data_IF_664296376877
#
_entry.id   IF_664296376877
#
_cell.length_a   1.000
_cell.length_b   1.000
_cell.length_c   1.000
_cell.angle_alpha   90.00
_cell.angle_beta   90.00
_cell.angle_gamma   90.00
#
_symmetry.space_group_name_H-M   'P 1'
#
loop_
_entity.id
_entity.type
_entity.pdbx_description
1 polymer ?
#
# COMPACT_ATOMS: atom_id res chain seq x y z
N UNK A 1 -14.92 2.24 16.82
CA UNK A 1 -15.76 2.71 16.29
C UNK A 1 -16.95 2.42 14.97
N UNK A 2 -16.20 2.49 14.58
CA UNK A 2 -17.27 1.23 12.97
C UNK A 2 -17.46 -0.28 13.25
N UNK A 3 -16.27 -1.22 13.82
CA UNK A 3 -16.73 -2.13 14.40
C UNK A 3 -17.15 -2.00 15.16
N UNK A 4 -17.74 -1.08 16.45
CA UNK A 4 -18.53 -1.37 17.34
C UNK A 4 -20.01 -1.22 16.82
N UNK A 5 -19.88 -0.14 16.06
CA UNK A 5 -21.62 -0.09 15.57
C UNK A 5 -21.52 -1.22 14.65
N UNK A 6 -20.67 -1.67 13.69
CA UNK A 6 -21.56 -3.14 13.35
C UNK A 6 -21.78 -4.54 13.93
N UNK A 7 -20.74 -4.73 15.38
CA UNK A 7 -21.50 -5.66 16.39
C UNK A 7 -22.26 -5.04 16.79
N UNK A 8 -22.66 -3.63 17.22
CA UNK A 8 -23.89 -3.54 18.09
C UNK A 8 -25.58 -3.86 16.93
N UNK A 9 -24.99 -3.88 15.74
CA UNK A 9 -26.13 -4.22 14.51
C UNK A 9 -25.88 -6.11 14.73
N UNK A 10 -25.45 -6.71 15.24
CA UNK A 10 -25.46 -8.05 15.11
C UNK A 10 -24.30 -8.59 13.94
N UNK A 11 -23.87 -7.71 13.42
CA UNK A 11 -22.71 -7.96 12.38
C UNK A 11 -21.30 -8.89 12.49
N UNK A 12 -21.39 -9.85 12.22
CA UNK A 12 -20.01 -10.89 12.50
C UNK A 12 -18.94 -10.47 12.25
N UNK A 13 -18.56 -9.05 11.29
CA UNK A 13 -17.32 -8.62 10.98
C UNK A 13 -16.81 -7.50 11.63
N UNK A 14 -18.03 -6.76 12.63
CA UNK A 14 -18.08 -6.17 13.87
C UNK A 14 -17.02 -7.16 14.97
N UNK A 15 -17.76 -8.34 15.13
CA UNK A 15 -17.21 -9.26 16.16
C UNK A 15 -16.04 -9.82 15.59
N UNK A 16 -15.38 -9.60 14.60
CA UNK A 16 -13.94 -10.09 14.00
C UNK A 16 -13.23 -9.34 14.17
N UNK A 17 -13.62 -8.02 13.90
CA UNK A 17 -12.58 -6.55 14.43
C UNK A 17 -12.18 -6.58 15.57
N UNK A 18 -13.37 -6.67 16.59
CA UNK A 18 -13.30 -6.78 18.20
C UNK A 18 -12.31 -7.56 18.59
N UNK A 19 -12.81 -9.27 17.67
CA UNK A 19 -11.65 -9.92 18.62
C UNK A 19 -10.38 -9.47 18.15
N UNK A 20 -10.16 -9.30 16.92
CA UNK A 20 -9.04 -9.66 16.21
C UNK A 20 -8.28 -8.10 17.00
N UNK A 21 -8.64 -7.35 17.31
CA UNK A 21 -7.94 -6.14 18.24
C UNK A 21 -7.47 -6.58 19.78
N UNK A 22 -8.25 -7.50 20.24
CA UNK A 22 -8.44 -8.11 21.13
C UNK A 22 -6.49 -8.85 21.62
N UNK A 23 -6.96 -9.74 20.23
CA UNK A 23 -5.49 -10.51 20.45
C UNK A 23 -4.81 -9.39 20.54
N UNK A 24 -4.61 -8.73 19.86
CA UNK A 24 -3.08 -7.06 19.71
C UNK A 24 -3.28 -6.74 20.83
N UNK A 25 -3.77 -6.48 21.56
CA UNK A 25 -3.70 -6.03 23.15
C UNK A 25 -3.21 -7.05 23.80
N UNK A 26 -3.95 -8.31 23.96
CA UNK A 26 -3.61 -9.60 25.00
C UNK A 26 -2.35 -9.90 24.95
N UNK A 27 -1.65 -10.04 23.59
CA UNK A 27 -0.37 -10.32 23.12
C UNK A 27 0.67 -9.05 23.32
N UNK A 28 0.18 -8.06 23.12
CA UNK A 28 1.09 -6.83 23.74
C UNK A 28 1.76 -6.66 25.08
N UNK A 29 0.38 -7.19 25.63
CA UNK A 29 0.39 -7.27 27.63
C UNK A 29 1.29 -8.15 27.82
N UNK A 30 0.94 -9.19 27.33
CA UNK A 30 1.25 -11.21 28.07
C UNK A 30 1.04 -11.88 26.77
N UNK A 31 2.52 -11.84 26.20
CA UNK A 31 2.76 -12.98 25.03
C UNK A 31 2.15 -14.36 25.26
N UNK A 32 2.36 -14.69 26.53
CA UNK A 32 1.97 -16.14 27.12
C UNK A 32 0.68 -16.56 28.03
N UNK A 33 -0.09 -15.59 27.58
CA UNK A 33 -1.32 -15.42 28.28
C UNK A 33 -2.22 -16.73 27.97
N UNK A 34 -2.66 -17.84 29.12
CA UNK A 34 -3.71 -18.56 28.76
C UNK A 34 -4.72 -18.51 27.91
N UNK A 35 -5.22 -16.98 28.45
CA UNK A 35 -6.60 -16.92 27.48
C UNK A 35 -6.03 -16.16 25.82
N UNK A 36 -5.29 -16.52 25.59
CA UNK A 36 -4.85 -16.07 23.89
C UNK A 36 -5.47 -16.87 22.67
N UNK A 37 -4.87 -18.39 23.56
CA UNK A 37 -5.44 -19.38 22.15
C UNK A 37 -6.70 -19.32 22.10
N UNK A 38 -7.39 -19.75 23.30
CA UNK A 38 -9.23 -19.82 22.54
C UNK A 38 -9.56 -18.12 22.00
N UNK A 39 -9.34 -17.12 22.21
CA UNK A 39 -9.54 -16.03 20.98
C UNK A 39 -8.94 -16.33 20.16
N UNK A 40 -7.97 -16.69 19.66
CA UNK A 40 -7.10 -16.48 18.57
C UNK A 40 -8.09 -17.94 17.59
N UNK A 41 -8.61 -18.59 18.43
CA UNK A 41 -8.98 -19.82 17.49
C UNK A 41 -10.43 -19.20 17.10
N UNK A 42 -10.81 -18.80 18.11
CA UNK A 42 -12.61 -18.04 17.89
C UNK A 42 -12.33 -17.33 16.68
N UNK A 43 -11.05 -15.92 16.52
CA UNK A 43 -11.58 -14.75 15.76
C UNK A 43 -10.83 -15.87 14.49
N UNK A 44 -10.30 -16.76 14.37
CA UNK A 44 -10.05 -17.47 13.09
C UNK A 44 -11.11 -18.64 11.64
N UNK A 45 -11.84 -19.38 13.32
CA UNK A 45 -13.06 -19.39 12.66
C UNK A 45 -13.99 -18.51 11.83
N UNK A 46 -14.17 -16.87 12.86
CA UNK A 46 -15.26 -16.10 12.10
C UNK A 46 -14.60 -15.27 11.19
N UNK A 47 -13.18 -15.17 10.86
CA UNK A 47 -12.41 -14.86 9.85
C UNK A 47 -12.84 -15.94 8.63
N UNK A 48 -12.51 -17.26 8.40
CA UNK A 48 -12.66 -18.14 7.88
C UNK A 48 -14.64 -18.30 7.07
N UNK A 49 -15.39 -18.39 8.35
CA UNK A 49 -16.72 -18.05 7.50
C UNK A 49 -16.88 -16.90 7.11
N UNK A 50 -16.43 -16.06 7.71
CA UNK A 50 -16.92 -14.63 6.80
C UNK A 50 -15.86 -14.68 4.90
N UNK A 51 -15.16 -15.53 5.20
CA UNK A 51 -13.64 -15.09 4.27
C UNK A 51 -14.70 -16.09 2.89
N UNK A 52 -15.47 -17.39 3.56
CA UNK A 52 -16.24 -17.86 2.59
C UNK A 52 -17.59 -17.02 1.92
N UNK A 53 -18.41 -16.10 2.95
CA UNK A 53 -19.04 -15.19 2.11
C UNK A 53 -18.57 -14.18 1.47
N UNK A 54 -16.92 -13.85 1.17
CA UNK A 54 -16.18 -13.21 0.37
C UNK A 54 -16.21 -13.80 -0.86
N UNK A 55 -15.95 -15.17 -1.01
CA UNK A 55 -15.85 -15.98 -2.06
C UNK A 55 -17.36 -16.44 -2.55
N UNK A 56 -17.83 -15.82 -3.34
CA UNK A 56 -18.93 -15.52 -4.07
C UNK A 56 -18.69 -16.16 -5.39
N UNK A 57 -19.59 -16.74 -6.38
CA UNK A 57 -19.12 -16.92 -7.74
C UNK A 57 -18.30 -16.67 -8.39
N UNK A 58 -17.66 -17.17 -9.06
CA UNK A 58 -16.57 -16.75 -9.94
C UNK A 58 -15.10 -16.39 -9.26
N UNK A 59 -15.00 -16.63 -7.86
CA UNK A 59 -13.76 -16.17 -6.97
C UNK A 59 -12.89 -17.00 -7.10
N UNK A 60 -13.49 -18.52 -7.32
CA UNK A 60 -12.67 -19.72 -7.32
C UNK A 60 -11.86 -19.69 -8.66
N UNK A 61 -12.37 -19.33 -9.38
CA UNK A 61 -12.17 -18.69 -11.23
C UNK A 61 -10.65 -18.19 -11.32
N UNK A 62 -10.26 -17.63 -9.82
CA UNK A 62 -8.83 -16.50 -9.73
C UNK A 62 -8.15 -17.08 -8.47
N UNK A 63 -7.45 -18.49 -8.67
CA UNK A 63 -6.86 -19.15 -7.27
C UNK A 63 -5.87 -18.22 -6.97
N UNK A 64 -5.17 -17.42 -8.00
CA UNK A 64 -4.01 -15.98 -7.47
C UNK A 64 -4.12 -14.88 -7.05
N UNK A 65 -5.32 -14.78 -6.79
CA UNK A 65 -5.99 -13.18 -6.25
C UNK A 65 -5.76 -13.86 -4.65
N UNK A 66 -5.35 -12.84 -3.84
CA UNK A 66 -4.08 -12.60 -2.71
C UNK A 66 -4.86 -11.68 -2.26
N UNK A 67 -5.38 -12.12 -0.51
CA UNK A 67 -5.81 -11.44 0.31
C UNK A 67 -5.42 -11.04 1.44
N UNK A 68 -4.59 -9.66 1.84
CA UNK A 68 -4.21 -9.70 2.39
C UNK A 68 -5.35 -8.95 4.16
N UNK A 69 -5.22 -9.89 4.69
CA UNK A 69 -6.10 -9.68 6.08
C UNK A 69 -5.65 -8.63 7.06
N UNK A 70 -6.03 -7.89 8.11
CA UNK A 70 -5.53 -7.48 8.63
C UNK A 70 -7.08 -7.06 10.21
N UNK A 71 -6.63 -7.14 11.31
CA UNK A 71 -7.85 -7.17 12.52
C UNK A 71 -9.49 -7.30 11.70
N UNK A 72 -9.34 -8.33 11.17
CA UNK A 72 -10.98 -9.10 10.75
C UNK A 72 -11.09 -8.44 9.14
N UNK A 73 -10.15 -7.02 8.59
CA UNK A 73 -10.38 -6.30 7.29
C UNK A 73 -9.65 -6.36 6.15
N UNK A 74 -9.77 -6.65 4.94
CA UNK A 74 -9.24 -7.10 3.70
C UNK A 74 -8.49 -5.65 3.36
N UNK A 75 -6.95 -5.54 3.52
CA UNK A 75 -6.01 -4.55 3.41
C UNK A 75 -5.71 -4.24 1.82
N UNK A 76 -5.53 -5.26 1.65
CA UNK A 76 -5.08 -5.27 -0.11
C UNK A 76 -5.12 -6.83 -0.49
N UNK A 77 -5.46 -6.53 -2.10
CA UNK A 77 -5.86 -7.12 -2.65
C UNK A 77 -5.28 -7.38 -4.05
N UNK A 78 -4.52 -8.26 -3.85
CA UNK A 78 -3.25 -8.50 -5.30
C UNK A 78 -3.59 -10.24 -6.40
N UNK A 79 -3.42 -9.57 -7.51
CA UNK A 79 -3.52 -10.72 -8.50
C UNK A 79 -1.78 -10.92 -8.67
N UNK A 80 -1.63 -12.16 -8.47
CA UNK A 80 -0.05 -12.70 -8.97
C UNK A 80 0.02 -12.89 -10.39
N UNK A 81 1.16 -12.25 -11.14
CA UNK A 81 0.95 -12.37 -12.61
C UNK A 81 1.33 -13.55 -13.12
N UNK A 82 0.77 -14.16 -14.21
CA UNK A 82 0.90 -14.94 -15.18
C UNK A 82 1.98 -15.23 -15.55
N UNK A 83 2.83 -16.21 -15.48
CA UNK A 83 4.32 -16.52 -15.84
C UNK A 83 4.10 -17.12 -17.52
N UNK A 84 2.91 -17.22 -17.90
CA UNK A 84 3.05 -17.72 -19.25
C UNK A 84 2.58 -16.59 -19.94
N UNK A 85 2.80 -16.21 -21.40
CA UNK A 85 2.62 -15.07 -22.04
C UNK A 85 1.18 -14.92 -22.64
N UNK A 86 0.95 -13.84 -22.83
CA UNK A 86 -0.24 -13.30 -23.03
C UNK A 86 -1.54 -13.50 -23.80
N UNK A 87 -2.48 -14.30 -22.25
CA UNK A 87 -3.52 -14.60 -22.13
C UNK A 87 -3.80 -12.98 -21.64
N UNK A 88 -4.81 -12.77 -22.26
CA UNK A 88 -5.81 -11.58 -21.52
C UNK A 88 -6.32 -12.11 -20.32
N UNK A 89 -6.36 -11.57 -19.33
CA UNK A 89 -6.65 -11.88 -17.51
C UNK A 89 -8.39 -12.00 -17.95
N UNK A 90 -8.74 -12.82 -17.76
CA UNK A 90 -10.68 -13.19 -18.11
C UNK A 90 -11.14 -12.20 -17.64
N UNK A 91 -12.27 -12.20 -18.70
CA UNK A 91 -13.44 -11.17 -18.06
C UNK A 91 -14.18 -11.33 -16.43
N UNK A 92 -13.72 -12.42 -15.99
CA UNK A 92 -14.24 -12.83 -15.16
C UNK A 92 -13.20 -11.73 -13.54
N UNK A 93 -12.44 -11.47 -13.99
CA UNK A 93 -11.13 -10.21 -13.29
C UNK A 93 -11.64 -9.26 -12.42
N UNK A 94 -12.58 -8.68 -13.66
CA UNK A 94 -13.50 -7.13 -13.52
C UNK A 94 -14.64 -7.29 -13.08
N UNK A 95 -15.46 -8.63 -13.13
CA UNK A 95 -16.72 -8.65 -12.17
C UNK A 95 -16.33 -9.27 -10.87
N UNK A 96 -15.20 -10.25 -10.22
CA UNK A 96 -14.75 -10.64 -9.40
C UNK A 96 -14.34 -9.33 -8.21
N UNK A 97 -13.83 -8.36 -9.04
CA UNK A 97 -13.19 -7.19 -8.10
C UNK A 97 -14.40 -6.41 -8.09
N UNK A 98 -14.73 -6.12 -8.87
CA UNK A 98 -16.05 -5.27 -8.63
C UNK A 98 -17.12 -5.25 -7.92
N UNK A 99 -17.21 -6.93 -7.58
CA UNK A 99 -18.03 -7.63 -6.59
C UNK A 99 -17.28 -7.49 -5.33
N UNK A 100 -15.96 -7.86 -4.84
CA UNK A 100 -15.13 -7.64 -3.87
C UNK A 100 -15.25 -6.26 -3.41
N UNK A 101 -15.35 -5.15 -3.96
CA UNK A 101 -14.79 -3.80 -3.62
C UNK A 101 -16.40 -3.43 -3.23
N UNK A 102 -17.58 -3.82 -3.52
CA UNK A 102 -18.54 -3.66 -2.75
C UNK A 102 -19.04 -4.08 -1.70
N UNK A 103 -18.06 -4.91 -1.03
CA UNK A 103 -18.45 -5.82 0.37
C UNK A 103 -17.05 -5.03 1.55
N UNK A 104 -18.49 -5.02 2.46
CA UNK A 104 -17.73 -4.02 4.17
C UNK A 104 -16.48 -4.53 4.47
N UNK A 105 -16.02 -5.82 4.11
CA UNK A 105 -15.06 -6.15 4.53
C UNK A 105 -13.70 -5.17 3.86
N UNK A 106 -14.01 -4.97 2.92
CA UNK A 106 -12.98 -3.75 1.92
C UNK A 106 -13.18 -2.50 2.32
N UNK A 107 -13.64 -1.98 3.31
CA UNK A 107 -14.07 -0.42 3.53
C UNK A 107 -12.77 -0.03 3.71
N UNK A 108 -12.00 -0.56 4.03
CA UNK A 108 -10.65 -0.08 4.51
C UNK A 108 -9.39 -0.40 3.65
N UNK A 109 -9.65 -1.16 2.14
CA UNK A 109 -8.77 -1.50 1.14
C UNK A 109 -7.12 -0.23 1.15
N UNK A 110 -6.26 -0.41 1.11
CA UNK A 110 -5.32 0.49 1.02
C UNK A 110 -4.51 0.48 -0.02
N UNK A 111 -4.82 -1.33 -0.81
CA UNK A 111 -3.72 -1.45 -1.79
C UNK A 111 -4.71 -2.57 -2.67
N UNK A 112 -4.88 -2.22 -4.15
CA UNK A 112 -5.32 -2.89 -5.44
C UNK A 112 -4.60 -3.20 -6.44
N UNK A 113 -3.80 -4.61 -6.62
CA UNK A 113 -2.88 -4.62 -7.60
C UNK A 113 -3.00 -5.95 -8.37
N UNK A 114 -3.60 -5.50 -9.99
CA UNK A 114 -4.23 -6.49 -10.68
C UNK A 114 -3.36 -7.41 -11.76
N UNK A 115 -2.25 -6.61 -11.91
CA UNK A 115 -1.19 -6.84 -13.16
C UNK A 115 -2.03 -6.45 -14.74
N UNK A 116 -1.71 -6.48 -15.56
CA UNK A 116 -1.81 -5.44 -16.64
C UNK A 116 -3.28 -6.09 -17.23
N UNK A 117 -3.80 -5.14 -17.33
CA UNK A 117 -5.35 -5.20 -18.14
C UNK A 117 -5.58 -4.63 -19.07
N UNK A 118 -6.27 -5.13 -20.47
CA UNK A 118 -6.77 -4.44 -21.60
C UNK A 118 -7.49 -3.25 -21.23
N UNK A 119 -7.03 -1.85 -22.01
CA UNK A 119 -7.59 -0.71 -21.55
C UNK A 119 -8.85 -0.88 -21.51
N UNK A 120 -9.95 -1.53 -22.30
CA UNK A 120 -11.42 -1.51 -21.89
C UNK A 120 -11.58 -2.06 -20.72
N UNK A 121 -10.86 -2.83 -20.22
CA UNK A 121 -11.03 -3.39 -18.35
C UNK A 121 -10.66 -2.68 -17.57
N UNK A 122 -9.18 -1.79 -17.76
CA UNK A 122 -8.80 -1.03 -16.75
C UNK A 122 -10.37 0.17 -16.75
N UNK A 123 -11.02 0.64 -18.15
CA UNK A 123 -11.87 1.60 -17.68
C UNK A 123 -12.80 0.88 -16.45
N UNK A 124 -13.67 -0.22 -16.80
CA UNK A 124 -14.30 -1.16 -16.08
C UNK A 124 -14.31 -0.86 -14.98
N UNK A 125 -13.14 -1.70 -14.52
CA UNK A 125 -12.24 -1.58 -12.94
C UNK A 125 -12.72 -0.01 -12.66
N UNK A 126 -11.94 0.71 -13.31
CA UNK A 126 -11.77 2.04 -12.53
C UNK A 126 -13.33 2.86 -12.32
N UNK A 127 -14.04 2.66 -13.19
CA UNK A 127 -15.72 2.93 -13.21
C UNK A 127 -16.34 1.98 -12.02
N UNK A 128 -15.66 1.03 -11.63
CA UNK A 128 -16.62 -0.09 -10.63
C UNK A 128 -16.13 1.00 -9.25
N UNK A 129 -14.72 1.16 -8.81
CA UNK A 129 -14.75 1.76 -8.05
C UNK A 129 -15.27 3.46 -7.58
N UNK A 130 -15.13 3.75 -8.75
CA UNK A 130 -16.39 5.10 -8.49
C UNK A 130 -17.62 4.93 -8.47
N UNK A 131 -18.09 3.80 -8.25
CA UNK A 131 -19.99 3.64 -8.20
C UNK A 131 -19.95 3.49 -6.69
N UNK A 132 -21.49 4.41 -6.43
CA UNK A 132 -21.94 4.63 -5.33
C UNK A 132 -22.25 3.45 -3.99
N UNK A 133 -22.51 2.21 -4.72
CA UNK A 133 -22.25 1.15 -3.93
C UNK A 133 -20.56 0.43 -3.69
N UNK A 134 -20.08 1.05 -4.10
CA UNK A 134 -18.67 0.31 -4.01
C UNK A 134 -18.50 0.90 -2.00
N UNK A 135 -17.65 -0.01 -1.36
CA UNK A 135 -17.42 0.14 0.11
C UNK A 135 -16.20 0.38 -0.19
N UNK A 136 -15.12 -0.02 -0.88
CA UNK A 136 -13.52 -0.05 -0.66
C UNK A 136 -13.07 1.28 -0.97
N UNK A 137 -12.37 2.30 -0.67
CA UNK A 137 -11.57 3.15 -0.37
C UNK A 137 -10.06 3.11 -0.88
N UNK A 138 -9.82 2.26 -1.95
CA UNK A 138 -8.11 2.11 -2.41
C UNK A 138 -7.29 3.68 -2.28
N UNK A 139 -6.37 3.33 -1.43
CA UNK A 139 -5.17 4.72 -1.98
C UNK A 139 -4.27 4.28 -3.18
N UNK A 140 -4.27 2.81 -2.95
CA UNK A 140 -3.22 2.40 -4.04
C UNK A 140 -3.77 1.48 -5.31
N UNK A 141 -4.20 2.39 -6.59
CA UNK A 141 -4.51 1.55 -7.38
C UNK A 141 -3.22 0.90 -8.68
N UNK A 142 -2.93 -0.53 -8.51
CA UNK A 142 -1.73 -0.82 -9.43
C UNK A 142 -2.36 -1.38 -10.67
N UNK A 143 -2.37 -1.10 -11.94
CA UNK A 143 -2.72 -1.66 -12.73
C UNK A 143 -1.23 -2.10 -14.05
N UNK A 144 -1.12 -3.25 -14.07
CA UNK A 144 0.03 -3.66 -14.88
C UNK A 144 1.07 -3.99 -13.77
N UNK A 145 2.23 -3.56 -14.74
CA UNK A 145 3.90 -3.76 -13.63
C UNK A 145 3.77 -2.71 -12.54
N UNK A 146 4.59 -2.76 -11.18
CA UNK A 146 4.87 -1.78 -10.81
C UNK A 146 6.00 -1.00 -11.18
N UNK A 147 6.13 0.14 -10.56
CA UNK A 147 7.12 1.41 -11.58
C UNK A 147 8.43 0.64 -12.13
N UNK A 148 8.89 1.43 -13.21
CA UNK A 148 10.54 0.44 -13.33
C UNK A 148 10.89 0.75 -12.37
N UNK A 149 11.47 1.96 -11.40
CA UNK A 149 12.58 1.77 -10.24
C UNK A 149 11.82 0.98 -9.44
N UNK A 150 10.54 0.75 -8.92
CA UNK A 150 10.00 -0.01 -7.91
C UNK A 150 10.73 -1.33 -8.28
N UNK A 151 10.30 -1.87 -9.35
CA UNK A 151 10.90 -3.41 -10.14
C UNK A 151 12.65 -3.75 -9.67
N UNK A 152 13.24 -2.56 -10.42
CA UNK A 152 14.48 -2.60 -10.37
C UNK A 152 15.18 -2.60 -8.53
N UNK A 153 14.30 -2.05 -8.01
CA UNK A 153 14.97 -2.14 -6.68
C UNK A 153 14.23 -3.41 -5.46
N UNK A 154 13.02 -4.12 -5.89
CA UNK A 154 12.48 -5.07 -5.08
C UNK A 154 12.92 -6.07 -6.51
N UNK A 155 13.88 -6.17 -7.43
CA UNK A 155 14.63 -7.42 -7.65
C UNK A 155 13.35 -8.78 -8.08
N UNK A 156 12.53 -8.64 -8.71
CA UNK A 156 12.27 -9.74 -9.20
C UNK A 156 11.93 -9.45 -10.94
N UNK A 157 12.08 -8.71 -11.79
CA UNK A 157 12.47 -8.35 -12.97
C UNK A 157 13.96 -7.73 -13.35
N UNK A 158 14.85 -8.74 -14.02
CA UNK A 158 16.10 -8.01 -14.15
C UNK A 158 16.35 -7.89 -15.77
N UNK A 159 14.60 -7.50 -16.60
CA UNK A 159 14.59 -7.53 -17.93
C UNK A 159 14.05 -5.67 -17.97
N UNK A 160 15.34 -5.12 -18.95
CA UNK A 160 15.27 -3.90 -19.21
C UNK A 160 13.80 -3.72 -19.37
N UNK A 161 12.97 -2.35 -19.05
CA UNK A 161 11.47 -1.87 -19.64
C UNK A 161 11.77 -2.27 -20.56
N UNK A 162 10.90 -3.43 -21.55
CA UNK A 162 11.14 -3.24 -22.81
C UNK A 162 10.13 -1.63 -23.52
N UNK A 163 11.11 -0.81 -23.80
CA UNK A 163 11.28 0.54 -24.03
C UNK A 163 10.07 1.23 -25.64
N UNK A 164 9.60 -0.05 -25.88
CA UNK A 164 8.47 0.35 -26.87
C UNK A 164 7.16 -0.26 -26.16
N UNK A 165 6.68 -0.84 -24.98
CA UNK A 165 5.06 -0.68 -24.61
C UNK A 165 4.75 0.56 -24.73
N UNK A 166 3.71 0.60 -25.86
CA UNK A 166 2.94 1.90 -26.29
C UNK A 166 2.49 2.55 -25.13
N UNK A 167 2.43 3.76 -25.35
CA UNK A 167 1.91 4.37 -23.75
C UNK A 167 0.35 4.37 -23.51
N UNK A 168 -0.02 3.77 -22.53
CA UNK A 168 -2.01 3.94 -22.69
C UNK A 168 -2.90 5.20 -22.72
N UNK A 169 -3.76 4.64 -23.69
CA UNK A 169 -4.20 5.76 -24.04
C UNK A 169 -4.99 6.19 -22.67
N UNK A 170 -4.86 7.46 -22.77
CA UNK A 170 -4.97 8.62 -21.85
C UNK A 170 -6.77 8.53 -21.09
N UNK A 171 -6.78 8.41 -19.87
CA UNK A 171 -7.90 8.26 -19.33
C UNK A 171 -8.65 9.49 -19.62
N UNK A 172 -10.17 9.84 -19.42
CA UNK A 172 -10.85 11.12 -19.77
C UNK A 172 -10.50 11.66 -18.37
N UNK A 173 -10.41 13.06 -18.27
CA UNK A 173 -10.47 14.38 -16.89
C UNK A 173 -11.55 13.93 -15.79
N UNK A 174 -12.93 13.47 -16.35
CA UNK A 174 -14.06 13.16 -15.07
C UNK A 174 -13.62 11.70 -14.82
N UNK A 175 -12.98 10.76 -15.50
CA UNK A 175 -13.16 9.51 -14.97
C UNK A 175 -11.70 9.74 -13.82
N UNK A 176 -10.57 10.66 -13.84
CA UNK A 176 -9.46 10.79 -13.10
C UNK A 176 -9.65 11.56 -11.85
N UNK A 177 -10.91 12.45 -12.51
CA UNK A 177 -12.05 13.43 -10.84
C UNK A 177 -12.65 12.37 -10.25
N UNK A 178 -13.16 11.73 -10.51
CA UNK A 178 -13.96 10.48 -10.08
C UNK A 178 -13.61 9.29 -9.30
N UNK A 179 -12.16 8.25 -9.66
CA UNK A 179 -11.19 8.17 -9.06
C UNK A 179 -10.62 8.68 -7.97
N UNK A 180 -10.72 10.00 -8.34
CA UNK A 180 -9.80 10.53 -7.17
C UNK A 180 -10.70 10.96 -6.13
N UNK A 181 -12.03 11.28 -6.32
CA UNK A 181 -13.08 11.36 -5.49
C UNK A 181 -13.20 10.18 -4.84
N UNK A 182 -13.43 9.18 -5.10
CA UNK A 182 -13.59 7.78 -4.88
C UNK A 182 -12.18 7.66 -3.53
N UNK A 183 -11.17 8.04 -3.60
CA UNK A 183 -10.27 8.41 -2.48
C UNK A 183 -8.82 7.34 -2.68
N UNK A 184 -8.90 7.50 -4.55
CA UNK A 184 -7.36 6.99 -5.24
C UNK A 184 -6.42 8.10 -4.86
N UNK A 185 -5.52 7.81 -4.02
CA UNK A 185 -4.06 8.47 -4.00
C UNK A 185 -3.31 8.65 -4.72
N UNK A 186 -2.96 6.65 -5.34
CA UNK A 186 -2.02 7.04 -6.13
C UNK A 186 -2.65 5.97 -7.01
N UNK A 187 -2.52 5.99 -8.80
CA UNK A 187 -3.10 5.24 -9.57
C UNK A 187 -1.62 5.14 -10.64
N UNK A 188 -1.55 3.86 -10.87
CA UNK A 188 -0.34 3.37 -11.53
C UNK A 188 -0.58 2.21 -12.57
N UNK A 189 -0.28 2.87 -13.91
CA UNK A 189 -0.65 2.13 -15.36
C UNK A 189 0.20 1.80 -15.83
N UNK A 190 0.61 0.38 -15.99
CA UNK A 190 1.98 -0.11 -17.08
C UNK A 190 2.80 0.20 -16.38
N UNK A 191 3.45 0.37 -15.39
CA UNK A 191 4.46 0.94 -14.20
C UNK A 191 4.66 2.49 -14.75
N UNK A 192 3.80 3.12 -15.15
CA UNK A 192 3.63 4.78 -14.93
C UNK A 192 2.83 5.24 -13.68
N UNK A 193 3.27 6.29 -13.35
CA UNK A 193 2.45 6.70 -12.20
C UNK A 193 1.34 7.87 -13.34
N UNK A 194 0.16 7.75 -13.07
CA UNK A 194 -1.09 8.46 -13.25
C UNK A 194 -1.34 9.85 -12.80
N UNK A 195 -0.94 11.00 -13.33
CA UNK A 195 -1.55 11.97 -12.27
C UNK A 195 -3.17 12.05 -12.10
N UNK A 196 -2.98 12.59 -11.04
CA UNK A 196 -4.60 12.05 -10.57
C UNK A 196 -4.95 13.71 -10.10
N UNK A 197 -5.70 14.70 -9.97
CA UNK A 197 -6.36 15.94 -9.62
C UNK A 197 -6.47 15.74 -7.83
N UNK A 198 -5.99 16.51 -7.30
CA UNK A 198 -5.83 16.28 -5.37
C UNK A 198 -7.61 17.10 -5.17
N UNK A 199 -8.02 17.98 -6.01
CA UNK A 199 -9.38 18.20 -5.35
C UNK A 199 -10.12 18.52 -6.90
N UNK A 200 -11.39 18.81 -7.09
CA UNK A 200 -12.15 19.30 -8.07
C UNK A 200 -12.05 21.47 -8.02
N UNK A 201 -11.90 21.22 -9.80
CA UNK A 201 -11.33 22.46 -10.51
C UNK A 201 -9.90 22.65 -10.96
N UNK A 202 -10.00 23.86 -11.45
CA UNK A 202 -8.56 24.28 -12.58
C UNK A 202 -7.26 24.21 -11.72
N UNK A 203 -6.08 24.74 -12.18
CA UNK A 203 -4.90 24.50 -11.47
C UNK A 203 -4.77 25.62 -10.59
N UNK A 204 -5.54 26.47 -10.96
CA UNK A 204 -5.61 27.82 -10.17
C UNK A 204 -5.98 27.97 -9.10
N UNK A 205 -7.43 27.13 -9.03
CA UNK A 205 -8.74 26.81 -7.80
C UNK A 205 -7.60 25.63 -7.42
N UNK A 206 -7.17 25.05 -7.33
CA UNK A 206 -6.60 23.52 -6.28
C UNK A 206 -4.98 24.38 -5.74
N UNK A 207 -4.10 24.66 -6.51
CA UNK A 207 -3.33 25.56 -5.60
C UNK A 207 -3.61 26.84 -4.76
N UNK A 208 -4.60 27.26 -5.12
CA UNK A 208 -5.28 28.41 -3.77
C UNK A 208 -5.81 27.29 -2.46
N UNK A 209 -6.54 26.52 -3.05
CA UNK A 209 -7.46 25.40 -1.60
C UNK A 209 -5.92 24.69 -1.17
N UNK A 210 -4.87 24.71 -1.99
CA UNK A 210 -3.44 23.52 -1.08
C UNK A 210 -2.67 25.40 -0.37
N UNK A 211 -2.58 26.48 -0.94
CA UNK A 211 -2.66 27.25 -0.12
C UNK A 211 -3.07 27.18 1.43
N UNK A 212 -4.65 27.42 1.14
CA UNK A 212 -4.82 27.73 2.25
C UNK A 212 -4.95 26.41 3.43
N UNK A 213 -5.39 24.97 2.77
CA UNK A 213 -5.14 24.24 3.57
C UNK A 213 -3.25 24.34 4.32
N UNK A 214 -2.00 24.47 3.71
CA UNK A 214 -0.93 24.65 4.05
C UNK A 214 -0.78 26.02 4.93
N UNK A 215 -1.66 26.70 5.53
CA UNK A 215 -2.36 27.29 6.47
C UNK A 215 -2.97 26.23 7.60
N UNK A 216 -3.73 25.48 7.97
CA UNK A 216 -4.41 24.64 8.50
C UNK A 216 -3.59 24.27 9.89
N UNK A 217 -3.44 24.03 10.84
CA UNK A 217 -3.13 22.95 12.08
C UNK A 217 -3.08 21.94 11.53
N UNK A 218 -1.98 21.03 11.30
CA UNK A 218 -1.59 19.74 11.11
C UNK A 218 -3.05 18.67 11.57
N UNK A 219 -3.33 17.90 10.83
CA UNK A 219 -4.07 16.67 11.86
C UNK A 219 -3.86 15.29 10.80
N UNK A 220 -3.83 13.98 11.25
CA UNK A 220 -3.87 12.74 10.86
C UNK A 220 -5.22 12.99 9.45
N UNK A 221 -6.10 13.63 9.29
CA UNK A 221 -7.13 13.51 8.38
C UNK A 221 -6.83 14.28 7.06
N UNK A 222 -5.78 15.23 7.33
CA UNK A 222 -4.68 15.99 6.39
C UNK A 222 -3.68 15.28 5.29
N UNK A 223 -3.12 14.10 5.89
CA UNK A 223 -2.29 12.83 5.45
C UNK A 223 -2.45 12.47 4.02
N UNK A 224 -3.58 12.06 4.01
CA UNK A 224 -4.93 11.79 2.85
C UNK A 224 -4.58 12.73 1.26
N UNK A 225 -5.14 13.77 2.49
CA UNK A 225 -4.47 15.17 0.70
C UNK A 225 -3.58 15.25 0.69
N UNK A 226 -2.41 15.45 1.60
CA UNK A 226 -1.27 15.95 0.98
C UNK A 226 -0.99 14.42 -0.18
N UNK A 227 -0.99 13.56 0.63
CA UNK A 227 -0.32 12.23 -0.21
C UNK A 227 -0.74 12.05 -1.65
N UNK A 228 -2.10 12.84 -1.81
CA UNK A 228 -3.23 12.90 -3.18
C UNK A 228 -2.22 14.03 -3.85
N UNK A 229 -1.70 15.39 -3.13
CA UNK A 229 -1.39 16.63 -3.84
C UNK A 229 0.05 16.66 -4.35
N UNK A 230 0.72 15.64 -3.98
CA UNK A 230 2.07 15.15 -4.07
C UNK A 230 1.74 14.72 -6.01
N UNK A 231 0.91 14.21 -5.98
CA UNK A 231 0.71 13.46 -7.59
C UNK A 231 -0.64 14.46 -8.45
N UNK A 232 -0.73 15.66 -8.13
CA UNK A 232 -1.83 16.32 -8.77
C UNK A 232 -1.17 16.89 -10.10
N UNK A 233 -2.31 16.95 -11.07
CA UNK A 233 -2.45 17.18 -12.69
C UNK A 233 -1.15 18.40 -12.75
N UNK A 234 -1.53 19.23 -11.80
CA UNK A 234 -0.39 20.54 -12.16
C UNK A 234 0.66 20.58 -11.03
N UNK A 235 1.92 20.51 -11.77
CA UNK A 235 3.41 20.80 -11.46
C UNK A 235 3.47 21.95 -10.31
N UNK A 236 2.56 23.04 -10.09
CA UNK A 236 2.87 24.22 -9.32
C UNK A 236 1.93 23.35 -8.08
N UNK A 237 1.21 22.72 -8.17
CA UNK A 237 0.41 22.15 -6.65
C UNK A 237 1.56 21.36 -6.55
N UNK A 238 1.90 20.14 -7.03
CA UNK A 238 3.64 19.38 -7.05
C UNK A 238 4.71 19.80 -5.94
N UNK A 239 5.12 21.44 -6.72
CA UNK A 239 6.32 22.01 -6.24
C UNK A 239 5.68 22.53 -4.88
N UNK A 240 4.48 23.12 -4.67
CA UNK A 240 4.17 24.38 -3.45
C UNK A 240 4.08 23.03 -2.65
N UNK A 241 3.31 21.79 -2.43
CA UNK A 241 3.88 20.96 -1.51
C UNK A 241 4.77 19.90 -1.23
N UNK A 242 5.88 19.98 -2.27
CA UNK A 242 7.52 19.84 -1.63
C UNK A 242 7.76 20.73 -1.34
N UNK A 243 7.45 21.71 -1.40
CA UNK A 243 8.28 23.12 -1.02
C UNK A 243 7.70 23.11 0.83
N UNK A 244 6.38 23.25 1.04
CA UNK A 244 5.70 22.98 2.48
C UNK A 244 6.06 21.67 3.54
N UNK A 245 6.96 20.73 2.45
CA UNK A 245 6.95 19.33 3.62
C UNK A 245 7.51 19.52 4.89
N UNK A 246 8.84 20.18 5.29
CA UNK A 246 9.47 20.76 5.99
C UNK A 246 8.82 21.61 7.31
N UNK A 247 7.51 22.33 6.93
CA UNK A 247 6.39 22.49 7.98
C UNK A 247 5.51 21.95 8.05
N UNK A 248 5.44 20.81 7.59
CA UNK A 248 3.65 19.79 7.82
C UNK A 248 3.91 18.80 8.81
N UNK A 249 5.25 18.53 10.07
CA UNK A 249 5.35 18.05 11.06
C UNK A 249 5.66 16.19 10.85
N UNK A 250 5.24 15.81 11.66
CA UNK A 250 5.54 14.33 12.22
C UNK A 250 4.62 13.20 10.85
N UNK A 251 3.12 13.69 11.32
CA UNK A 251 2.00 12.61 10.72
C UNK A 251 1.92 13.22 9.31
N UNK A 252 3.06 13.34 8.55
CA UNK A 252 2.82 13.62 6.93
C UNK A 252 3.92 12.36 6.48
N UNK A 253 4.55 12.23 6.90
CA UNK A 253 5.43 10.50 6.91
C UNK A 253 4.40 9.58 5.67
N UNK A 254 3.13 9.21 5.58
CA UNK A 254 2.39 8.47 4.53
C UNK A 254 2.46 9.19 3.21
N UNK A 255 2.45 10.73 3.31
CA UNK A 255 2.72 11.31 1.64
C UNK A 255 4.14 11.64 2.05
N UNK A 256 4.74 11.66 2.12
CA UNK A 256 6.56 11.18 1.68
C UNK A 256 6.32 10.25 0.81
N UNK A 257 5.91 9.54 1.11
CA UNK A 257 6.21 7.78 0.52
C UNK A 257 5.19 7.65 -1.02
N UNK A 258 4.21 8.48 -1.03
CA UNK A 258 3.84 9.06 -2.01
C UNK A 258 5.10 10.06 -3.24
N UNK A 259 5.57 10.80 -2.31
CA UNK A 259 6.76 11.56 -3.09
C UNK A 259 7.89 10.80 -3.57
N UNK A 260 8.25 9.86 -2.99
CA UNK A 260 9.32 9.17 -3.00
C UNK A 260 9.02 8.16 -4.42
N UNK A 261 7.51 8.08 -4.82
CA UNK A 261 7.42 7.43 -6.14
C UNK A 261 7.56 8.40 -7.51
N UNK A 262 7.77 9.67 -7.47
CA UNK A 262 7.13 10.88 -8.24
C UNK A 262 8.51 11.30 -9.31
N UNK A 263 9.74 10.53 -8.61
CA UNK A 263 10.70 9.92 -9.52
C UNK A 263 10.66 9.49 -10.58
N UNK A 264 9.28 9.32 -11.32
CA UNK A 264 9.09 8.10 -12.44
C UNK A 264 8.38 8.89 -13.74
N UNK A 265 8.09 10.11 -13.13
CA UNK A 265 7.74 11.33 -14.12
C UNK A 265 8.89 11.43 -15.31
N UNK A 266 8.86 11.37 -16.33
CA UNK A 266 9.59 11.04 -17.87
C UNK A 266 9.94 12.39 -17.69
N UNK A 267 10.08 13.31 -17.11
CA UNK A 267 10.73 14.59 -16.59
C UNK A 267 11.79 14.31 -15.57
N UNK A 268 12.83 13.91 -15.88
CA UNK A 268 14.23 13.72 -14.80
C UNK A 268 14.37 14.98 -13.85
N UNK A 269 13.84 16.63 -14.63
CA UNK A 269 13.79 17.68 -13.83
C UNK A 269 13.37 17.25 -12.45
N UNK A 270 12.12 16.54 -12.13
CA UNK A 270 11.02 16.88 -11.15
C UNK A 270 11.53 15.42 -9.88
N UNK A 271 11.91 14.45 -10.14
CA UNK A 271 13.01 13.62 -9.57
C UNK A 271 13.91 14.23 -8.63
N UNK A 272 15.38 15.17 -9.08
CA UNK A 272 16.07 15.74 -8.32
C UNK A 272 15.47 16.37 -7.11
N UNK A 273 14.44 17.21 -7.42
CA UNK A 273 13.77 18.19 -6.66
C UNK A 273 13.11 17.41 -5.79
N UNK A 274 12.36 16.61 -6.07
CA UNK A 274 11.83 15.24 -4.85
C UNK A 274 12.41 14.91 -3.89
N UNK A 275 13.82 13.98 -4.54
CA UNK A 275 14.63 14.27 -4.02
C UNK A 275 15.60 15.00 -2.42
N UNK A 276 15.69 15.75 -3.51
CA UNK A 276 16.53 16.85 -2.30
C UNK A 276 15.22 17.51 -0.98
N UNK A 277 13.79 17.83 -1.67
CA UNK A 277 13.26 18.51 -0.79
C UNK A 277 12.80 17.07 0.47
N UNK A 278 12.86 15.89 0.23
CA UNK A 278 12.54 14.64 0.94
C UNK A 278 13.62 14.51 1.81
N UNK A 279 15.12 14.50 1.32
CA UNK A 279 16.32 14.85 2.23
C UNK A 279 16.26 15.82 3.01
N UNK A 280 15.75 17.15 2.54
CA UNK A 280 16.25 18.55 3.76
C UNK A 280 14.50 18.05 4.70
N UNK A 281 13.59 17.31 4.04
CA UNK A 281 12.56 17.47 5.34
C UNK A 281 13.08 16.29 6.47
N UNK A 282 13.50 15.35 5.82
CA UNK A 282 13.81 14.17 6.83
C UNK A 282 14.92 14.54 7.68
N UNK A 283 15.97 15.77 7.27
CA UNK A 283 16.64 16.14 7.95
C UNK A 283 15.98 16.97 9.24
N UNK A 284 15.27 18.04 9.16
CA UNK A 284 13.65 18.55 10.25
C UNK A 284 13.16 17.73 10.83
N UNK A 285 12.57 16.82 10.35
CA UNK A 285 11.91 15.98 10.90
C UNK A 285 12.43 14.20 11.19
N UNK A 286 13.47 13.87 11.58
CA UNK A 286 14.15 12.73 12.12
C UNK A 286 13.17 11.46 11.83
N UNK A 287 12.32 11.68 13.07
CA UNK A 287 11.24 10.59 13.22
C UNK A 287 10.17 10.46 11.93
N UNK A 288 10.35 10.80 10.66
CA UNK A 288 9.59 10.59 9.64
C UNK A 288 10.29 9.52 9.29
N UNK A 289 11.55 9.31 9.21
CA UNK A 289 12.19 8.06 8.89
C UNK A 289 11.68 7.02 9.32
N UNK A 290 10.82 6.48 10.58
CA UNK A 290 10.52 5.63 11.47
C UNK A 290 8.98 5.90 10.72
N UNK A 291 8.43 6.53 10.75
CA UNK A 291 7.07 6.46 9.62
C UNK A 291 6.80 6.16 8.71
N UNK A 292 8.16 6.28 7.55
CA UNK A 292 7.95 5.90 6.48
C UNK A 292 8.56 4.38 6.81
N UNK A 293 9.46 3.56 7.38
CA UNK A 293 9.72 2.36 7.40
C UNK A 293 7.89 1.70 8.07
N UNK A 294 7.52 1.86 8.95
CA UNK A 294 6.40 1.43 9.65
C UNK A 294 5.27 1.10 8.57
N UNK A 295 5.22 1.88 7.49
CA UNK A 295 4.11 2.12 6.52
C UNK A 295 4.34 1.42 5.16
N UNK A 296 5.93 0.66 5.12
CA UNK A 296 6.06 -0.39 3.97
C UNK A 296 5.82 -1.53 4.60
N UNK A 297 5.79 -2.56 3.60
CA UNK A 297 5.92 -4.33 3.75
C UNK A 297 7.42 -4.43 3.78
N UNK A 298 7.33 -5.80 4.35
CA UNK A 298 8.52 -6.45 4.31
C UNK A 298 9.41 -6.50 2.79
N UNK A 299 8.27 -7.14 1.86
CA UNK A 299 8.61 -6.70 0.22
C UNK A 299 8.74 -5.80 -0.37
N UNK A 300 9.04 -4.51 0.06
CA UNK A 300 9.85 -3.45 -0.32
C UNK A 300 10.96 -2.50 0.41
N UNK A 301 11.72 -3.65 0.20
CA UNK A 301 13.50 -3.60 0.16
C UNK A 301 14.09 -2.34 -0.57
N UNK A 302 13.48 -1.26 -0.98
CA UNK A 302 14.11 -0.26 -1.38
C UNK A 302 13.88 0.77 -0.81
N UNK A 303 12.83 1.18 0.44
CA UNK A 303 12.46 1.96 1.36
C UNK A 303 13.78 1.68 2.22
N UNK A 304 14.57 0.66 2.67
CA UNK A 304 15.59 0.64 3.75
C UNK A 304 16.78 1.21 2.51
N UNK A 305 16.80 1.17 1.78
CA UNK A 305 18.17 1.76 0.70
C UNK A 305 17.94 3.44 1.03
N UNK A 306 16.94 4.11 0.71
CA UNK A 306 16.91 5.61 1.06
C UNK A 306 16.93 5.66 2.72
N UNK A 307 15.93 4.85 3.06
CA UNK A 307 16.71 5.16 4.95
C UNK A 307 18.46 4.75 5.36
N UNK A 308 19.21 4.06 4.60
CA UNK A 308 20.37 3.69 4.59
C UNK A 308 21.22 5.22 4.49
N UNK A 309 20.40 6.07 3.51
CA UNK A 309 21.28 7.03 3.04
C UNK A 309 20.72 8.30 4.11
N UNK A 310 20.45 8.12 4.76
CA UNK A 310 19.67 9.08 5.66
C UNK A 310 21.17 9.36 6.60
N UNK A 311 20.69 10.91 7.19
CA UNK A 311 21.97 11.36 8.33
C UNK A 311 22.06 10.51 9.86
N UNK A 312 23.30 10.81 10.61
CA UNK A 312 23.19 9.83 11.61
C UNK A 312 22.31 10.16 12.76
N UNK A 313 21.39 11.16 12.89
CA UNK A 313 20.18 11.92 13.64
C UNK A 313 19.01 11.06 13.08
N UNK A 314 19.02 11.41 11.72
CA UNK A 314 17.45 10.34 11.12
C UNK A 314 17.71 8.85 11.43
N UNK A 315 18.82 8.21 10.99
CA UNK A 315 19.14 6.89 11.01
C UNK A 315 18.67 6.55 12.65
N UNK A 316 19.40 7.39 13.84
CA UNK A 316 18.98 6.79 15.07
C UNK A 316 17.00 7.32 15.48
N UNK A 317 16.68 8.36 14.98
CA UNK A 317 15.32 8.29 15.32
C UNK A 317 14.55 6.93 14.44
N UNK A 318 15.35 6.01 13.50
CA UNK A 318 14.61 5.22 12.89
C UNK A 318 14.70 3.59 13.62
N UNK A 319 15.26 3.97 14.82
CA UNK A 319 15.73 3.35 15.83
C UNK A 319 14.49 2.17 15.84
N UNK A 320 13.65 2.33 16.65
CA UNK A 320 11.80 1.36 16.78
C UNK A 320 11.51 0.68 14.94
N UNK A 321 11.65 0.98 13.87
CA UNK A 321 11.94 0.79 12.61
C UNK A 321 12.76 -0.26 12.35
N UNK A 322 13.85 -0.63 12.49
CA UNK A 322 14.71 -1.48 12.34
C UNK A 322 14.70 -2.78 12.54
N UNK A 323 14.10 -3.62 13.07
CA UNK A 323 13.47 -4.47 12.61
C UNK A 323 12.61 -5.21 11.36
N UNK A 324 11.62 -4.22 11.44
CA UNK A 324 10.91 -4.00 9.72
C UNK A 324 12.33 -3.18 8.93
N UNK A 325 13.24 -2.66 9.02
CA UNK A 325 13.82 -2.35 7.49
C UNK A 325 14.70 -3.44 7.79
N UNK A 326 15.38 -4.36 8.78
CA UNK A 326 16.18 -5.15 8.56
C UNK A 326 15.85 -6.84 7.92
N UNK A 327 14.06 -6.73 8.13
CA UNK A 327 13.45 -7.94 7.61
C UNK A 327 12.96 -7.42 5.99
N UNK A 328 12.77 -6.29 5.63
CA UNK A 328 12.91 -5.83 4.32
C UNK A 328 14.38 -6.21 3.62
N UNK A 329 15.39 -5.83 4.46
CA UNK A 329 16.74 -5.77 3.65
C UNK A 329 17.24 -7.56 3.56
N UNK A 330 16.84 -8.19 4.30
CA UNK A 330 17.04 -9.75 4.53
C UNK A 330 16.47 -9.98 3.38
N UNK A 331 15.37 -9.91 2.87
CA UNK A 331 14.28 -10.46 1.93
C UNK A 331 14.94 -10.12 0.25
N UNK A 332 15.59 -9.33 0.43
CA UNK A 332 16.34 -8.68 -0.65
C UNK A 332 17.59 -8.78 -0.99
N UNK A 333 17.98 -9.35 0.18
CA UNK A 333 19.75 -10.40 0.04
C UNK A 333 19.48 -11.88 -0.26
N UNK A 334 18.60 -12.18 0.01
CA UNK A 334 18.27 -13.66 -0.83
C UNK A 334 18.05 -13.94 -1.94
N UNK A 335 17.73 -12.78 -3.02
CA UNK A 335 18.34 -12.75 -4.41
C UNK A 335 19.66 -12.23 -4.81
N UNK A 336 20.51 -13.73 -4.85
CA UNK A 336 21.91 -13.42 -4.80
C UNK A 336 22.11 -12.92 -5.85
N UNK A 337 23.05 -11.17 -5.78
CA UNK A 337 24.22 -10.86 -7.22
C UNK A 337 25.33 -10.23 -5.83
N UNK A 338 26.46 -10.74 -6.44
CA UNK A 338 27.38 -10.12 -5.01
C UNK A 338 28.25 -8.93 -5.64
N UNK A 339 28.17 -7.84 -6.83
CA UNK A 339 28.73 -7.37 -7.07
C UNK A 339 28.14 -5.65 -7.12
N UNK A 340 27.35 -5.09 -6.44
CA UNK A 340 26.64 -3.51 -6.36
C UNK A 340 27.43 -2.69 -5.20
N UNK A 341 28.54 -1.66 -5.80
CA UNK A 341 28.83 -0.66 -4.92
C UNK A 341 27.97 -0.48 -3.54
N UNK A 342 26.27 -0.39 -3.76
CA UNK A 342 25.07 -0.11 -3.17
C UNK A 342 25.14 -0.98 -1.67
N UNK A 343 25.82 -2.84 -2.47
CA UNK A 343 25.12 -3.50 -1.35
C UNK A 343 26.43 -3.49 -0.21
N UNK A 344 27.84 -2.91 -0.19
CA UNK A 344 28.59 -2.10 0.38
C UNK A 344 28.18 -1.06 1.86
N UNK A 345 27.21 -0.25 1.05
CA UNK A 345 26.46 0.64 1.37
C UNK A 345 25.06 0.39 2.27
N UNK A 346 24.78 -0.55 2.05
CA UNK A 346 23.83 -1.28 2.31
C UNK A 346 24.25 -2.84 3.92
N UNK A 347 25.26 -2.62 3.62
CA UNK A 347 25.54 -3.59 4.65
C UNK A 347 26.12 -2.64 6.19
N UNK A 348 26.69 -1.91 5.09
CA UNK A 348 27.51 -0.55 6.50
C UNK A 348 26.34 -0.01 7.05
N UNK A 349 25.08 0.42 6.69
CA UNK A 349 24.06 1.20 6.84
C UNK A 349 23.58 -0.15 8.17
N UNK A 350 23.47 -1.33 7.63
CA UNK A 350 22.43 -2.29 8.62
C UNK A 350 23.47 -2.50 10.05
N UNK A 351 25.11 -2.61 9.43
CA UNK A 351 26.14 -2.50 10.71
C UNK A 351 25.99 -1.08 11.75
N UNK A 352 25.60 0.43 11.16
CA UNK A 352 25.20 0.88 11.96
C UNK A 352 24.06 1.47 12.62
N UNK A 353 22.95 0.43 12.09
CA UNK A 353 21.64 0.72 12.64
C UNK A 353 22.05 -0.20 14.49
N UNK A 354 22.74 -0.94 14.67
CA UNK A 354 22.98 -2.16 15.62
C UNK A 354 22.05 -3.05 15.51
N UNK A 355 22.53 -4.35 15.08
CA UNK A 355 21.12 -5.54 15.51
C UNK A 355 20.70 -5.66 16.85
N UNK A 356 19.73 -5.67 16.74
CA UNK A 356 19.13 -6.35 17.93
C UNK A 356 18.14 -7.75 17.37
N UNK A 357 18.54 -8.62 18.03
CA UNK A 357 18.73 -9.93 17.97
C UNK A 357 17.04 -10.24 18.46
N UNK A 358 16.58 -9.43 19.20
CA UNK A 358 15.46 -9.30 20.20
C UNK A 358 14.13 -8.33 19.77
N UNK A 359 13.30 -8.16 18.21
CA UNK A 359 12.20 -7.41 18.46
C UNK A 359 11.18 -7.91 18.18
N UNK A 360 10.34 -8.13 19.36
CA UNK A 360 9.27 -8.45 19.67
C UNK A 360 8.35 -8.43 18.33
N UNK A 361 7.80 -9.62 18.19
CA UNK A 361 7.22 -10.17 16.58
C UNK A 361 5.81 -9.19 16.65
N UNK A 362 5.82 -8.41 15.72
CA UNK A 362 4.57 -7.97 15.31
C UNK A 362 3.89 -8.96 14.20
N UNK A 363 3.01 -9.44 14.43
CA UNK A 363 1.91 -10.39 13.85
C UNK A 363 2.47 -10.58 12.11
N UNK A 364 2.90 -11.59 11.74
CA UNK A 364 2.79 -11.76 10.85
C UNK A 364 1.99 -11.63 9.64
N UNK A 365 2.08 -10.37 8.70
CA UNK A 365 1.27 -9.73 7.86
C UNK A 365 1.29 -10.46 6.72
N UNK A 366 0.64 -12.13 6.80
CA UNK A 366 0.68 -12.72 5.68
C UNK A 366 -0.17 -12.99 4.67
N UNK A 367 0.20 -12.46 3.63
CA UNK A 367 -1.11 -12.53 2.13
C UNK A 367 -1.40 -13.83 1.97
N UNK A 368 -2.69 -14.08 2.21
CA UNK A 368 -3.23 -15.88 1.74
C UNK A 368 -3.92 -15.66 0.56
N UNK A 369 -3.37 -16.82 -0.10
CA UNK A 369 -3.91 -16.86 -1.67
C UNK A 369 -5.64 -17.41 -1.76
N UNK A 370 -6.56 -17.18 -2.68
CA UNK A 370 -7.91 -17.68 -2.63
C UNK A 370 -7.54 -19.28 -2.53
N UNK A 371 -6.87 -19.90 -3.37
CA UNK A 371 -6.54 -21.48 -3.02
C UNK A 371 -6.29 -21.91 -1.64
N UNK A 372 -5.07 -20.95 -0.49
CA UNK A 372 -5.01 -21.83 0.62
C UNK A 372 -6.10 -21.36 1.51
N UNK A 373 -6.84 -20.36 1.01
CA UNK A 373 -8.04 -19.79 2.03
C UNK A 373 -8.93 -20.83 2.27
N UNK A 374 -9.46 -21.51 0.63
CA UNK A 374 -10.14 -22.30 0.05
C UNK A 374 -9.45 -24.03 0.70
N UNK A 375 -8.35 -24.51 1.00
CA UNK A 375 -8.04 -25.15 1.62
C UNK A 375 -8.17 -25.10 2.98
N UNK A 376 -7.90 -24.02 3.85
CA UNK A 376 -8.38 -24.26 4.85
C UNK A 376 -9.88 -24.00 5.52
N UNK A 377 -10.66 -23.45 4.70
CA UNK A 377 -12.09 -23.52 4.63
C UNK A 377 -12.58 -25.23 4.79
N UNK A 378 -11.30 -26.11 3.70
CA UNK A 378 -11.97 -27.74 4.16
C UNK A 378 -11.43 -28.31 4.88
N UNK A 379 -10.41 -27.95 5.03
CA UNK A 379 -9.64 -28.25 6.64
C UNK A 379 -10.89 -28.44 7.94
N UNK A 380 -10.71 -26.83 7.97
CA UNK A 380 -12.02 -27.09 9.34
C UNK A 380 -13.55 -27.67 9.56
N UNK A 381 -13.88 -27.84 7.51
CA UNK A 381 -15.14 -28.38 7.41
C UNK A 381 -14.88 -30.46 7.89
N UNK A 382 -14.16 -30.54 7.87
CA UNK A 382 -13.48 -32.24 8.16
C UNK A 382 -13.84 -32.79 9.89
N UNK A 383 -14.71 -32.75 10.68
CA UNK A 383 -14.33 -32.78 11.79
C UNK A 383 -13.78 -34.53 11.80
N UNK A 384 -12.54 -34.79 12.30
CA UNK A 384 -12.49 -36.14 12.47
C UNK A 384 -13.48 -36.54 14.31
#
# INVERSE_FOLDING_TARGET
>A
MWADHLQARGDPLGELVALSLRVDEVRRREPDATELAPIESQAEQLRLSLAEQLLGPGVGELPRLRLRWQHGVVRAVKLDPVTSGHADPPRVIVEVIAALVRRPALRFLDQLHLGALAPAREHELLDALTHPQCQARPRRVVLGRMPGQFRRLLRADTRPPAHHAPSPPPLSRPLLEAVAEAGVTWLVRWGWVQSLPWTAGDHGVRRQKLDALLEQPWSPALGRVFERAIWDTSLQVRRRILAALPTLGDGVAPALLAALAVDLDRHRRFGDLVERSLTRAASTHPSWVAGVAQNFSEDEPWVARWLAGQGQRSRSAARPAIPRIAGMLRRGSATGSSNDYRSHGLRRALHSFGHPDDAAHAAPFDDESIAELIQKLGAHRSPG
#
